data_IF_413563136178
#
_entry.id   IF_413563136178
#
_cell.length_a   1.000
_cell.length_b   1.000
_cell.length_c   1.000
_cell.angle_alpha   90.00
_cell.angle_beta   90.00
_cell.angle_gamma   90.00
#
_symmetry.space_group_name_H-M   'P 1'
#
loop_
_entity.id
_entity.type
_entity.pdbx_description
1 polymer ?
#
# COMPACT_ATOMS: atom_id res chain seq x y z
N UNK A 1 -8.98 -2.67 12.49
CA UNK A 1 -8.08 -1.51 11.37
C UNK A 1 -7.08 -2.29 11.13
N UNK A 2 -6.33 -2.51 9.87
CA UNK A 2 -5.62 -3.26 9.95
C UNK A 2 -4.15 -2.59 10.30
N UNK A 3 -4.02 -1.12 9.76
CA UNK A 3 -2.80 -0.32 10.49
C UNK A 3 -2.79 -0.20 12.20
N UNK A 4 -4.06 -0.24 12.82
CA UNK A 4 -3.78 -0.69 14.43
C UNK A 4 -3.34 -2.04 14.58
N UNK A 5 -3.70 -3.05 14.01
CA UNK A 5 -3.40 -4.29 14.49
C UNK A 5 -1.88 -4.84 14.08
N UNK A 6 -1.38 -3.88 12.88
CA UNK A 6 -0.12 -4.11 12.60
C UNK A 6 0.99 -3.25 13.37
N UNK A 7 0.43 -1.91 13.91
CA UNK A 7 1.29 -1.14 15.22
C UNK A 7 1.54 -1.87 16.17
N UNK A 8 0.32 -2.67 16.88
CA UNK A 8 0.26 -3.46 17.95
C UNK A 8 0.90 -4.81 18.01
N UNK A 9 1.19 -5.81 16.56
CA UNK A 9 1.92 -6.69 16.44
C UNK A 9 3.36 -6.41 16.08
N UNK A 10 4.22 -5.32 15.71
CA UNK A 10 5.33 -4.95 15.61
C UNK A 10 5.58 -4.45 17.19
N UNK A 11 4.90 -4.04 17.99
CA UNK A 11 5.55 -3.17 19.04
C UNK A 11 5.09 -4.31 20.22
N UNK A 12 4.51 -5.25 19.90
CA UNK A 12 4.35 -6.59 20.71
C UNK A 12 3.39 -5.89 21.76
N UNK A 13 2.15 -5.59 21.72
CA UNK A 13 1.24 -5.57 22.37
C UNK A 13 0.57 -6.46 22.13
N UNK A 14 -0.42 -7.21 22.84
CA UNK A 14 -0.92 -8.19 22.98
C UNK A 14 -2.20 -7.52 23.24
N UNK A 15 -3.60 -8.53 22.79
CA UNK A 15 -4.46 -8.00 23.28
C UNK A 15 -5.39 -8.19 24.65
N UNK A 16 -5.37 -7.19 25.34
CA UNK A 16 -6.73 -7.06 26.34
C UNK A 16 -5.70 -6.97 28.13
N UNK A 17 -5.73 -5.89 28.04
CA UNK A 17 -6.34 -5.56 30.14
C UNK A 17 -4.86 -4.28 30.26
N UNK A 18 -3.99 -4.20 30.04
CA UNK A 18 -2.70 -3.51 30.39
C UNK A 18 -2.55 -2.47 29.19
N UNK A 19 -2.75 -0.70 29.38
CA UNK A 19 -2.05 0.13 29.27
C UNK A 19 -0.50 0.21 29.04
N UNK A 20 -0.22 -1.11 28.93
CA UNK A 20 1.12 -1.65 28.87
C UNK A 20 1.89 -0.52 27.89
N UNK A 21 3.04 0.41 28.25
CA UNK A 21 3.52 1.84 27.36
C UNK A 21 4.36 0.20 26.28
N UNK A 22 4.62 1.04 25.30
CA UNK A 22 5.11 0.57 24.09
C UNK A 22 6.89 -0.06 25.08
N UNK A 23 7.32 -1.15 24.65
CA UNK A 23 8.44 -1.76 25.23
C UNK A 23 9.62 -0.52 24.92
N UNK A 24 10.18 -0.17 25.96
CA UNK A 24 10.79 0.92 25.68
C UNK A 24 12.02 0.69 24.48
N UNK A 25 11.88 2.11 24.15
CA UNK A 25 13.00 2.08 22.90
C UNK A 25 12.55 2.28 21.73
N UNK A 26 11.07 1.87 21.36
CA UNK A 26 10.54 1.41 20.20
C UNK A 26 9.45 2.69 19.39
N UNK A 27 10.73 3.71 18.53
CA UNK A 27 9.61 5.06 18.18
C UNK A 27 8.77 4.20 16.95
N UNK A 28 7.53 3.98 16.90
CA UNK A 28 7.09 3.91 15.31
C UNK A 28 6.24 4.87 15.14
N UNK A 29 6.01 5.11 13.65
CA UNK A 29 5.32 5.67 13.14
C UNK A 29 4.46 5.40 12.08
N UNK A 30 3.37 5.17 11.94
CA UNK A 30 2.53 4.73 10.49
C UNK A 30 2.01 5.99 9.61
N UNK A 31 2.20 6.23 8.61
CA UNK A 31 1.78 7.21 7.55
C UNK A 31 0.71 6.01 7.02
N UNK A 32 -1.00 6.38 6.97
CA UNK A 32 -2.08 5.65 6.53
C UNK A 32 -2.35 6.73 5.48
N UNK A 33 -2.67 6.76 3.84
CA UNK A 33 -2.86 7.27 2.84
C UNK A 33 -4.06 7.00 2.11
N UNK A 34 -5.42 7.39 1.72
CA UNK A 34 -6.67 6.67 1.10
C UNK A 34 -7.24 7.94 0.51
N UNK A 35 -7.42 7.91 -1.05
CA UNK A 35 -8.38 8.53 -1.64
C UNK A 35 -9.56 9.50 -1.30
N UNK A 36 -10.19 8.43 -0.10
CA UNK A 36 -11.40 8.43 0.46
C UNK A 36 -11.46 9.75 1.39
N UNK A 37 -11.68 10.53 1.44
CA UNK A 37 -11.73 11.44 2.49
C UNK A 37 -12.49 10.74 3.72
N UNK A 38 -13.58 9.93 4.10
CA UNK A 38 -14.55 9.95 4.18
C UNK A 38 -14.37 7.86 5.04
N UNK A 39 -13.39 8.20 4.37
CA UNK A 39 -12.64 6.52 4.76
C UNK A 39 -11.57 7.03 6.30
N UNK A 40 -10.81 8.32 5.51
CA UNK A 40 -9.93 8.81 6.30
C UNK A 40 -10.44 9.20 7.70
N UNK A 41 -11.38 10.06 7.68
CA UNK A 41 -12.44 10.18 8.63
C UNK A 41 -12.63 9.65 9.20
N UNK A 42 -13.13 8.40 9.23
CA UNK A 42 -13.73 7.01 10.45
C UNK A 42 -12.44 6.53 10.79
N UNK A 43 -11.05 6.30 9.83
CA UNK A 43 -9.62 5.92 10.42
C UNK A 43 -9.45 6.88 11.56
N UNK A 44 -9.22 7.83 11.58
CA UNK A 44 -8.87 9.16 12.63
C UNK A 44 -9.59 8.95 14.07
N UNK A 45 -11.26 8.89 13.75
CA UNK A 45 -11.77 8.78 14.76
C UNK A 45 -11.66 7.40 15.47
N UNK A 46 -11.72 6.07 15.36
CA UNK A 46 -11.18 4.86 15.56
C UNK A 46 -9.86 4.56 16.00
N UNK A 47 -9.25 5.33 15.37
CA UNK A 47 -7.60 5.19 15.69
C UNK A 47 -6.97 5.23 17.39
N UNK A 48 -6.74 3.78 18.16
CA UNK A 48 -6.09 4.25 19.47
C UNK A 48 -4.81 5.36 19.54
N UNK A 49 -4.40 5.22 18.14
CA UNK A 49 -3.01 5.64 18.58
C UNK A 49 -2.42 6.60 18.10
N UNK A 50 -3.42 8.18 18.15
CA UNK A 50 -3.10 8.94 17.39
C UNK A 50 -2.04 10.05 17.16
N UNK A 51 -0.79 9.48 18.40
CA UNK A 51 0.16 10.08 17.76
C UNK A 51 1.38 9.37 17.32
N UNK A 52 0.59 7.96 17.29
CA UNK A 52 1.81 7.11 16.41
C UNK A 52 1.19 6.71 14.93
N UNK A 53 0.13 7.08 14.76
CA UNK A 53 -0.66 6.49 13.38
C UNK A 53 -1.33 7.96 13.28
N UNK A 54 -0.74 8.40 11.83
CA UNK A 54 -1.27 9.47 11.38
C UNK A 54 -2.14 9.19 9.59
N UNK A 55 -3.54 9.56 9.61
CA UNK A 55 -4.11 9.34 8.56
C UNK A 55 -4.42 10.63 7.56
N UNK A 56 -3.87 10.16 6.46
CA UNK A 56 -4.39 11.25 5.36
C UNK A 56 -4.78 11.08 4.12
N UNK A 57 -6.16 12.18 4.01
CA UNK A 57 -7.12 12.08 2.12
C UNK A 57 -5.43 12.25 1.43
N UNK A 58 -5.36 11.55 0.72
CA UNK A 58 -4.16 11.53 -0.38
C UNK A 58 -4.27 10.41 -1.65
N UNK A 59 -4.60 11.15 -2.67
CA UNK A 59 -4.37 10.55 -3.71
C UNK A 59 -3.03 10.32 -4.41
N UNK A 60 -2.41 8.95 -4.56
CA UNK A 60 -0.90 8.73 -4.39
C UNK A 60 -0.33 8.34 -5.72
N UNK A 61 -1.35 9.31 -6.79
CA UNK A 61 -1.18 9.24 -8.37
C UNK A 61 -1.11 10.36 -8.40
N UNK A 62 -1.58 11.15 -7.66
CA UNK A 62 -1.03 12.79 -7.57
C UNK A 62 0.22 13.16 -7.39
N UNK A 63 0.87 13.19 -8.17
CA UNK A 63 2.73 14.01 -8.01
C UNK A 63 2.53 15.24 -7.35
N UNK A 64 1.51 16.34 -7.67
CA UNK A 64 2.14 17.75 -7.23
C UNK A 64 1.40 17.57 -5.81
N UNK A 65 0.91 16.65 -5.13
CA UNK A 65 -0.20 16.50 -3.72
C UNK A 65 0.56 15.83 -2.84
N UNK A 66 1.20 14.57 -3.41
CA UNK A 66 2.17 13.87 -2.98
C UNK A 66 3.23 14.07 -2.37
N UNK A 67 3.74 14.75 -3.31
CA UNK A 67 5.43 15.14 -3.26
C UNK A 67 5.35 16.26 -1.79
N UNK A 68 5.07 17.39 -1.85
CA UNK A 68 5.15 18.10 -0.58
C UNK A 68 4.24 17.58 0.67
N UNK A 69 3.33 16.76 0.31
CA UNK A 69 2.84 16.07 1.58
C UNK A 69 3.71 15.12 1.95
N UNK A 70 4.40 14.00 1.64
CA UNK A 70 5.02 13.27 2.09
C UNK A 70 6.82 13.70 2.53
N UNK A 71 6.64 14.82 2.02
CA UNK A 71 8.37 15.70 1.86
C UNK A 71 8.44 15.99 3.54
N UNK A 72 7.14 16.63 3.51
CA UNK A 72 7.01 17.37 5.11
C UNK A 72 6.90 16.32 5.83
N UNK A 73 5.88 15.18 5.69
CA UNK A 73 5.72 14.31 6.79
C UNK A 73 7.47 13.33 7.25
N UNK A 74 8.04 13.26 6.30
CA UNK A 74 9.32 12.43 6.63
C UNK A 74 10.35 13.14 6.88
N UNK A 75 9.92 15.22 6.46
CA UNK A 75 11.16 16.26 7.29
C UNK A 75 11.13 16.00 8.60
N UNK A 76 9.90 15.59 9.06
CA UNK A 76 9.56 16.10 10.09
C UNK A 76 10.13 14.82 11.17
N UNK A 77 10.67 13.99 10.65
CA UNK A 77 12.17 12.68 11.55
C UNK A 77 13.13 13.04 10.93
N UNK A 78 13.28 13.91 10.24
CA UNK A 78 14.70 14.24 9.42
C UNK A 78 15.24 13.19 8.67
N UNK A 79 14.19 12.48 7.85
CA UNK A 79 13.90 11.49 6.75
C UNK A 79 13.80 11.77 4.96
N UNK A 80 14.22 11.41 4.82
CA UNK A 80 14.08 11.01 3.26
C UNK A 80 13.49 10.45 2.05
N UNK A 81 13.39 9.00 3.41
CA UNK A 81 12.80 7.78 3.40
C UNK A 81 11.90 7.46 4.29
N UNK A 82 10.90 6.33 3.67
CA UNK A 82 10.11 5.55 4.51
C UNK A 82 11.57 4.39 4.80
N UNK A 83 11.23 3.76 6.37
CA UNK A 83 11.96 2.40 6.40
C UNK A 83 11.12 1.05 5.87
N UNK A 84 9.69 1.34 5.67
CA UNK A 84 9.06 0.12 4.81
C UNK A 84 7.80 0.89 4.49
N UNK A 85 7.20 0.46 3.42
CA UNK A 85 6.02 0.61 2.46
C UNK A 85 5.02 -0.40 2.90
N UNK A 86 3.88 -0.33 3.00
CA UNK A 86 2.88 -1.46 2.99
C UNK A 86 1.98 -1.28 2.21
N UNK A 87 2.05 -1.84 0.76
CA UNK A 87 1.11 -2.29 -0.63
C UNK A 87 0.13 -2.97 -0.70
N UNK A 88 -1.13 -2.93 0.61
CA UNK A 88 -1.99 -3.76 0.44
C UNK A 88 -3.09 -4.04 -0.18
N UNK A 89 -3.01 -4.07 -0.97
CA UNK A 89 -4.72 -4.49 -2.17
C UNK A 89 -4.86 -3.36 -2.42
N UNK A 90 -3.85 -3.03 -2.92
CA UNK A 90 -4.12 -1.42 -3.78
C UNK A 90 -3.53 -1.61 -5.29
N UNK A 91 -2.62 -2.49 -5.65
CA UNK A 91 -2.14 -2.62 -6.93
C UNK A 91 -3.30 -2.89 -8.25
N UNK A 92 -4.30 -3.52 -8.28
CA UNK A 92 -5.27 -3.35 -8.74
C UNK A 92 -6.33 -2.40 -9.47
N UNK A 93 -6.27 -1.56 -8.18
CA UNK A 93 -7.16 -0.33 -8.34
C UNK A 93 -6.39 0.89 -8.88
N UNK A 94 -5.11 0.98 -9.20
CA UNK A 94 -4.23 1.57 -9.58
C UNK A 94 -3.33 1.26 -11.33
N UNK A 95 -3.94 0.10 -11.29
CA UNK A 95 -3.67 -0.96 -12.62
C UNK A 95 -5.04 -0.51 -13.35
N UNK A 96 -6.20 -0.80 -12.82
CA UNK A 96 -7.15 -0.67 -13.51
C UNK A 96 -7.74 1.07 -13.54
N UNK A 97 -7.19 1.82 -12.90
CA UNK A 97 -7.68 3.39 -13.20
C UNK A 97 -6.10 4.01 -13.98
N UNK A 98 -5.05 3.91 -13.85
CA UNK A 98 -4.04 4.50 -14.40
C UNK A 98 -3.44 3.55 -15.43
N UNK A 99 -4.07 2.02 -15.97
CA UNK A 99 -3.71 1.24 -16.91
C UNK A 99 -1.76 0.95 -16.69
N UNK A 100 -0.93 0.26 -17.53
CA UNK A 100 0.22 -0.52 -17.40
C UNK A 100 1.52 0.74 -17.23
N UNK A 101 0.79 1.85 -17.51
CA UNK A 101 2.18 3.02 -17.18
C UNK A 101 1.78 3.88 -15.91
N UNK A 102 0.90 3.53 -15.50
CA UNK A 102 0.65 3.99 -14.06
C UNK A 102 0.93 3.03 -12.83
N UNK A 103 0.52 1.68 -13.56
CA UNK A 103 0.93 0.49 -12.37
C UNK A 103 2.75 0.63 -11.98
N UNK A 104 3.61 0.99 -12.97
CA UNK A 104 4.78 0.85 -13.31
C UNK A 104 5.33 2.59 -12.65
N UNK A 105 4.49 3.40 -12.85
CA UNK A 105 5.11 4.63 -11.94
C UNK A 105 4.85 4.63 -10.71
N UNK A 106 3.40 3.84 -10.41
CA UNK A 106 3.29 3.59 -9.12
C UNK A 106 4.68 2.75 -8.30
N UNK A 107 4.58 1.65 -8.88
CA UNK A 107 5.90 0.72 -8.18
C UNK A 107 7.26 1.33 -8.41
N UNK A 108 7.53 2.38 -9.09
CA UNK A 108 8.74 3.18 -9.27
C UNK A 108 9.05 4.13 -8.19
N UNK A 109 7.43 4.88 -8.13
CA UNK A 109 7.34 5.66 -7.28
C UNK A 109 7.88 5.19 -5.16
N UNK A 110 6.96 3.99 -5.44
CA UNK A 110 7.27 2.81 -4.36
C UNK A 110 8.52 2.60 -3.42
N UNK A 111 9.11 2.09 -4.85
CA UNK A 111 10.84 1.66 -4.49
C UNK A 111 11.56 3.21 -4.07
N UNK A 112 11.59 3.62 -5.06
CA UNK A 112 12.35 4.89 -4.32
C UNK A 112 11.84 5.62 -3.16
N UNK A 113 10.66 5.57 -2.61
CA UNK A 113 10.68 5.93 -1.23
C UNK A 113 10.31 5.32 0.19
N UNK A 114 10.67 4.07 0.23
CA UNK A 114 11.26 2.71 0.61
C UNK A 114 12.01 2.03 0.79
N UNK A 115 13.04 2.05 1.89
CA UNK A 115 13.92 0.80 1.97
C UNK A 115 13.39 -0.35 2.18
N UNK A 116 12.16 -0.72 2.54
CA UNK A 116 11.54 -2.14 2.25
C UNK A 116 9.90 -1.87 1.75
N UNK A 117 9.48 -2.79 0.81
CA UNK A 117 8.05 -2.43 0.23
C UNK A 117 7.41 -4.14 0.25
N UNK A 118 6.36 -4.07 1.18
CA UNK A 118 5.90 -4.98 1.29
C UNK A 118 3.88 -5.14 0.62
N UNK A 119 4.49 -6.01 -0.46
CA UNK A 119 3.05 -6.12 -1.31
C UNK A 119 2.37 -7.29 -1.25
N UNK A 120 1.00 -7.07 -1.15
CA UNK A 120 -0.31 -7.97 -1.55
C UNK A 120 -1.15 -7.50 -2.74
N UNK A 121 -0.18 -8.37 -3.90
CA UNK A 121 -0.80 -8.24 -5.36
C UNK A 121 -1.92 -8.63 -5.41
N UNK A 122 -3.10 -7.65 -5.82
CA UNK A 122 -4.38 -8.90 -6.28
C UNK A 122 -4.14 -9.89 -8.06
N UNK A 123 -4.87 -11.25 -7.38
CA UNK A 123 -4.83 -11.36 -8.34
C UNK A 123 -5.47 -11.58 -9.91
N UNK A 124 -5.28 -11.64 -10.86
CA UNK A 124 -6.35 -11.59 -11.97
C UNK A 124 -7.68 -11.87 -12.43
N UNK A 125 -8.06 -12.27 -11.03
CA UNK A 125 -8.84 -13.72 -11.12
C UNK A 125 -10.25 -12.18 -10.71
N UNK A 126 -9.50 -11.32 -9.69
CA UNK A 126 -10.00 -10.09 -8.96
C UNK A 126 -10.51 -8.91 -10.19
N UNK A 127 -9.02 -8.61 -10.80
CA UNK A 127 -9.44 -7.45 -11.84
C UNK A 127 -10.75 -8.02 -12.94
N UNK A 128 -10.89 -9.00 -13.49
CA UNK A 128 -12.26 -9.89 -13.60
C UNK A 128 -13.68 -9.49 -13.26
N UNK A 129 -13.06 -9.74 -11.64
CA UNK A 129 -14.96 -9.52 -11.02
C UNK A 129 -14.62 -8.08 -10.72
N UNK A 130 -14.01 -7.18 -10.39
CA UNK A 130 -14.48 -6.00 -10.64
C UNK A 130 -14.40 -5.12 -11.41
N UNK A 131 -14.28 -5.39 -13.06
CA UNK A 131 -14.21 -4.84 -14.26
C UNK A 131 -15.89 -5.35 -14.78
N UNK A 132 -16.62 -6.59 -14.18
CA UNK A 132 -17.69 -7.07 -14.53
C UNK A 132 -18.69 -6.35 -13.64
N UNK A 133 -18.08 -5.97 -12.05
CA UNK A 133 -18.96 -5.33 -11.51
C UNK A 133 -19.04 -3.83 -12.33
N UNK A 134 -18.03 -3.30 -12.50
CA UNK A 134 -18.18 -1.98 -12.72
C UNK A 134 -19.13 -2.04 -14.36
N UNK A 135 -18.85 -2.85 -14.98
CA UNK A 135 -19.67 -2.71 -16.41
C UNK A 135 -21.17 -2.80 -15.85
N UNK A 136 -21.58 -3.28 -14.83
CA UNK A 136 -23.43 -3.52 -14.52
C UNK A 136 -23.90 -2.51 -13.57
N UNK A 137 -22.94 -1.58 -13.37
CA UNK A 137 -22.77 -0.37 -12.67
C UNK A 137 -23.13 1.00 -13.94
N UNK A 138 -22.83 0.17 -15.16
CA UNK A 138 -22.88 1.38 -15.60
C UNK A 138 -21.76 2.44 -15.76
N UNK A 139 -20.72 1.73 -15.09
CA UNK A 139 -19.22 2.46 -15.28
C UNK A 139 -18.09 2.11 -16.11
N UNK A 140 -18.75 2.83 -17.13
CA UNK A 140 -17.49 2.21 -18.20
C UNK A 140 -16.09 3.39 -18.32
N UNK A 141 -16.30 3.85 -17.36
CA UNK A 141 -14.62 4.35 -16.88
C UNK A 141 -13.35 3.42 -16.47
N UNK A 142 -13.42 2.05 -16.95
CA UNK A 142 -12.36 1.32 -16.88
C UNK A 142 -12.21 0.55 -18.45
N UNK A 143 -12.26 1.56 -19.74
CA UNK A 143 -11.65 1.08 -21.00
C UNK A 143 -10.77 0.46 -21.11
N UNK A 144 -9.69 0.62 -20.13
CA UNK A 144 -8.00 0.37 -19.64
C UNK A 144 -8.11 -0.90 -19.26
N UNK A 145 -9.42 -1.88 -19.01
CA UNK A 145 -9.36 -3.35 -18.95
C UNK A 145 -8.83 -4.46 -19.99
N UNK A 146 -9.29 -4.05 -20.95
CA UNK A 146 -9.17 -4.62 -22.71
C UNK A 146 -7.86 -3.99 -23.04
N UNK A 147 -7.11 -3.32 -22.41
CA UNK A 147 -5.66 -2.81 -23.13
C UNK A 147 -4.95 -3.03 -22.33
N UNK A 148 -4.95 -4.25 -20.98
CA UNK A 148 -3.81 -4.21 -20.47
C UNK A 148 -3.07 -4.73 -20.36
N UNK A 149 -1.71 -4.59 -20.99
CA UNK A 149 -1.00 -6.03 -21.34
C UNK A 149 -0.09 -6.36 -20.16
N UNK A 150 -0.11 -5.67 -19.01
CA UNK A 150 0.22 -6.51 -17.73
C UNK A 150 -0.85 -7.16 -17.58
N UNK A 151 -0.75 -8.44 -17.57
CA UNK A 151 -2.10 -9.54 -17.04
C UNK A 151 -1.44 -10.71 -16.86
N UNK A 152 -2.38 -11.59 -16.25
CA UNK A 152 -2.10 -12.88 -15.80
C UNK A 152 -1.34 -13.31 -14.31
N UNK A 153 -0.20 -13.87 -14.46
CA UNK A 153 0.51 -13.77 -13.00
C UNK A 153 0.88 -12.65 -12.36
N UNK A 154 0.10 -11.65 -11.64
CA UNK A 154 0.36 -10.09 -11.42
C UNK A 154 0.92 -10.26 -9.84
N UNK A 155 1.58 -11.61 -9.21
CA UNK A 155 2.52 -11.60 -8.28
C UNK A 155 4.04 -11.78 -8.86
N UNK A 156 4.10 -12.29 -10.11
CA UNK A 156 5.34 -12.81 -10.58
C UNK A 156 5.39 -11.12 -11.47
N UNK A 157 4.63 -10.28 -12.25
CA UNK A 157 4.65 -9.38 -12.85
C UNK A 157 4.98 -8.28 -12.14
N UNK A 158 4.51 -7.95 -11.10
CA UNK A 158 5.30 -7.00 -10.07
C UNK A 158 6.55 -7.46 -9.45
N UNK A 159 6.82 -8.48 -9.26
CA UNK A 159 8.06 -8.93 -9.01
C UNK A 159 8.69 -8.79 -10.35
N UNK A 160 8.87 -8.87 -11.63
CA UNK A 160 9.57 -8.88 -12.38
C UNK A 160 9.52 -7.03 -12.90
N UNK A 161 8.83 -6.18 -12.10
CA UNK A 161 8.75 -5.18 -12.64
C UNK A 161 9.68 -4.23 -11.69
N UNK A 162 9.71 -5.22 -9.95
CA UNK A 162 10.52 -4.01 -8.98
C UNK A 162 11.67 -4.41 -9.04
N UNK A 163 12.09 -6.07 -9.62
CA UNK A 163 13.49 -6.67 -9.44
C UNK A 163 14.42 -5.97 -11.29
N UNK A 164 13.56 -5.66 -12.03
CA UNK A 164 14.47 -5.46 -13.05
C UNK A 164 14.42 -3.52 -13.22
N UNK A 165 13.13 -3.19 -13.30
CA UNK A 165 13.09 -1.81 -13.43
C UNK A 165 13.11 -0.88 -12.68
N UNK A 166 12.98 -0.87 -10.72
CA UNK A 166 13.19 -0.51 -9.47
C UNK A 166 14.33 -0.98 -8.85
N UNK A 167 15.30 -1.90 -9.19
CA UNK A 167 16.54 -2.21 -8.55
C UNK A 167 16.12 -2.41 -6.80
N UNK A 168 14.86 -3.41 -7.07
CA UNK A 168 14.65 -3.91 -5.90
C UNK A 168 15.02 -5.40 -5.55
N UNK A 169 15.20 -5.95 -4.77
CA UNK A 169 15.29 -7.75 -4.07
C UNK A 169 14.24 -8.20 -3.80
N UNK A 170 13.63 -9.40 -4.30
CA UNK A 170 12.34 -9.89 -3.33
C UNK A 170 13.46 -10.92 -2.19
N UNK A 171 13.13 -10.12 -1.15
CA UNK A 171 13.85 -10.88 -0.10
C UNK A 171 12.67 -11.67 0.89
N UNK A 172 11.61 -11.48 0.59
CA UNK A 172 11.19 -12.59 1.55
C UNK A 172 9.87 -13.03 0.81
N UNK A 173 8.98 -13.90 0.65
CA UNK A 173 7.82 -14.59 0.45
C UNK A 173 6.96 -15.14 1.37
N UNK A 174 5.70 -14.66 2.07
CA UNK A 174 4.57 -15.01 3.18
C UNK A 174 3.60 -16.31 2.93
N UNK A 175 3.92 -16.81 1.97
CA UNK A 175 3.20 -17.42 1.33
C UNK A 175 1.40 -17.05 0.68
N UNK A 176 0.62 -17.46 0.69
CA UNK A 176 -0.74 -16.67 -0.05
C UNK A 176 -1.59 -17.16 1.35
N UNK A 177 -2.52 -15.72 1.14
CA UNK A 177 -3.55 -15.98 2.21
C UNK A 177 -4.74 -17.37 1.61
N UNK A 178 -5.56 -16.93 2.38
CA UNK A 178 -6.71 -17.92 2.04
C UNK A 178 -7.46 -17.33 1.23
N UNK A 179 -7.45 -15.88 0.35
CA UNK A 179 -7.93 -15.68 -0.59
C UNK A 179 -6.85 -15.76 -1.89
N UNK A 180 -5.76 -16.90 -1.61
CA UNK A 180 -5.21 -16.96 -2.88
C UNK A 180 -3.59 -15.45 -3.30
N UNK A 181 -3.84 -15.38 -2.31
CA UNK A 181 -3.04 -13.65 -2.63
C UNK A 181 -1.40 -13.59 -1.89
N UNK A 182 -0.28 -13.86 -2.71
CA UNK A 182 0.70 -13.51 -1.86
C UNK A 182 1.34 -12.37 -1.30
N UNK A 183 2.07 -12.16 -0.14
CA UNK A 183 2.40 -11.49 0.31
C UNK A 183 4.14 -11.65 0.13
N UNK A 184 4.75 -10.36 -0.68
CA UNK A 184 5.81 -10.31 -1.02
C UNK A 184 6.62 -8.99 -0.41
N UNK A 185 7.56 -9.35 0.07
CA UNK A 185 9.07 -7.85 0.65
C UNK A 185 10.20 -8.51 -0.29
N UNK A 186 10.22 -6.65 -0.56
CA UNK A 186 10.99 -6.46 -1.61
C UNK A 186 12.14 -5.49 -0.47
N UNK A 187 13.34 -5.30 -0.67
CA UNK A 187 14.57 -4.74 -0.45
C UNK A 187 15.04 -3.58 -1.42
N UNK A 188 15.71 -2.11 -1.36
CA UNK A 188 16.25 -1.75 -1.78
C UNK A 188 17.61 -1.91 -1.86
#
# INVERSE_FOLDING_TARGET
ELSVALYRHLLGLQDKSSLEQPAAGKDLHLLCCDIDAALIERARQSSPFPASISFANLDIMDSASREPFLSSYLGRFGRSTFDIGFCMSVTMWIHLHHGDSGLREFLAFLSSLCEYLLIEPQPWKCYRAAARRLRKLGRNDFDHFRSLAINGDMAERITQILTKDCAMELVCCFGSTSWDRSLLLFKS
#
